data_IF_613820751577
#
_entry.id   IF_613820751577
#
_cell.length_a   1.000
_cell.length_b   1.000
_cell.length_c   1.000
_cell.angle_alpha   90.00
_cell.angle_beta   90.00
_cell.angle_gamma   90.00
#
_symmetry.space_group_name_H-M   'P 1'
#
loop_
_entity.id
_entity.type
_entity.pdbx_description
1 polymer ?
#
# COMPACT_ATOMS: atom_id res chain seq x y z
N UNK A 1 -29.44 -28.40 25.58
CA UNK A 1 -29.56 -27.14 26.65
C UNK A 1 -28.78 -26.31 25.29
N UNK A 2 -29.72 -25.45 24.71
CA UNK A 2 -29.13 -24.46 23.81
C UNK A 2 -28.95 -23.16 24.43
N UNK A 3 -27.72 -22.77 24.30
CA UNK A 3 -26.95 -21.52 24.68
C UNK A 3 -27.44 -20.46 24.00
N UNK A 4 -28.28 -19.57 24.16
CA UNK A 4 -28.91 -18.62 23.33
C UNK A 4 -27.23 -17.57 23.28
N UNK A 5 -27.29 -16.87 22.06
CA UNK A 5 -26.33 -15.87 21.55
C UNK A 5 -26.90 -14.59 22.15
N UNK A 6 -26.25 -14.24 22.88
CA UNK A 6 -26.98 -12.59 24.01
C UNK A 6 -26.32 -11.67 22.79
N UNK A 7 -27.15 -11.51 22.06
CA UNK A 7 -27.52 -10.17 20.66
C UNK A 7 -27.23 -9.16 22.00
N UNK A 8 -25.85 -8.57 22.27
CA UNK A 8 -25.66 -7.38 22.99
C UNK A 8 -25.97 -6.25 21.64
N UNK A 9 -27.06 -4.97 22.84
CA UNK A 9 -27.49 -4.25 22.07
C UNK A 9 -26.96 -3.26 22.08
N UNK A 10 -26.80 -2.56 21.35
CA UNK A 10 -25.90 -1.37 21.79
C UNK A 10 -26.42 -0.28 22.25
N UNK A 11 -25.85 0.77 23.15
CA UNK A 11 -26.58 2.07 23.89
C UNK A 11 -26.54 2.75 22.95
N UNK A 12 -27.42 4.31 22.68
CA UNK A 12 -27.18 5.32 21.81
C UNK A 12 -26.62 5.82 21.79
N UNK A 13 -25.72 6.06 23.30
CA UNK A 13 -24.48 6.74 22.94
C UNK A 13 -23.56 5.94 22.36
N UNK A 14 -23.35 4.59 22.62
CA UNK A 14 -22.39 3.79 21.59
C UNK A 14 -22.21 3.89 20.00
N UNK A 15 -23.84 4.29 19.57
CA UNK A 15 -24.55 4.24 18.57
C UNK A 15 -23.77 5.63 17.92
N UNK A 16 -23.64 6.53 18.39
CA UNK A 16 -23.34 7.69 18.20
C UNK A 16 -21.84 8.15 17.98
N UNK A 17 -21.11 7.40 19.29
CA UNK A 17 -19.64 7.39 19.00
C UNK A 17 -19.51 6.62 18.12
N UNK A 18 -19.91 5.30 17.37
CA UNK A 18 -19.26 4.72 16.28
C UNK A 18 -19.71 5.61 14.81
N UNK A 19 -20.74 6.04 15.04
CA UNK A 19 -21.28 6.75 13.93
C UNK A 19 -20.17 8.01 13.51
N UNK A 20 -20.02 8.40 14.35
CA UNK A 20 -19.37 10.00 14.66
C UNK A 20 -17.17 9.68 13.97
N UNK A 21 -16.87 8.47 14.40
CA UNK A 21 -15.97 7.57 14.23
C UNK A 21 -15.77 7.08 12.86
N UNK A 22 -16.75 6.61 12.33
CA UNK A 22 -16.70 6.17 10.76
C UNK A 22 -16.57 7.55 10.24
N UNK A 23 -17.55 8.71 10.32
CA UNK A 23 -17.79 9.88 9.96
C UNK A 23 -16.43 10.55 9.57
N UNK A 24 -15.80 10.42 10.86
CA UNK A 24 -14.28 10.74 10.51
C UNK A 24 -12.90 10.30 9.96
N UNK A 25 -13.35 8.64 10.37
CA UNK A 25 -12.79 7.60 9.02
C UNK A 25 -13.15 7.83 7.52
N UNK A 26 -14.07 8.43 7.47
CA UNK A 26 -14.49 8.49 5.76
C UNK A 26 -13.78 9.72 5.64
N UNK A 27 -14.02 10.86 6.40
CA UNK A 27 -13.34 12.04 5.92
C UNK A 27 -11.73 12.12 5.72
N UNK A 28 -11.20 11.25 6.65
CA UNK A 28 -9.77 10.94 6.28
C UNK A 28 -9.89 10.71 4.84
N UNK A 29 -10.30 9.27 4.35
CA UNK A 29 -10.01 8.75 2.83
C UNK A 29 -10.81 9.66 2.39
N UNK A 30 -11.61 10.38 1.84
CA UNK A 30 -12.37 11.37 1.38
C UNK A 30 -11.27 12.22 1.18
N UNK A 31 -10.04 12.73 1.74
CA UNK A 31 -9.55 14.03 1.70
C UNK A 31 -8.01 13.66 0.50
N UNK A 32 -7.78 11.71 0.34
CA UNK A 32 -6.65 11.31 -0.39
C UNK A 32 -7.75 11.06 -1.36
N UNK A 33 -8.75 11.20 -1.93
CA UNK A 33 -9.35 11.09 -3.63
C UNK A 33 -8.56 11.78 -4.42
N UNK A 34 -8.17 13.16 -3.78
CA UNK A 34 -7.87 13.85 -4.70
C UNK A 34 -6.35 13.47 -5.43
N UNK A 35 -5.80 12.37 -5.12
CA UNK A 35 -4.54 11.89 -4.72
C UNK A 35 -4.35 10.81 -5.82
N UNK A 36 -5.83 10.56 -6.24
CA UNK A 36 -5.98 9.25 -7.56
C UNK A 36 -5.56 10.33 -9.11
N UNK A 37 -5.72 11.44 -8.91
CA UNK A 37 -5.82 12.09 -10.34
C UNK A 37 -3.89 12.06 -10.63
N UNK A 38 -3.13 12.44 -9.34
CA UNK A 38 -2.28 12.08 -9.79
C UNK A 38 -1.17 10.94 -9.98
N UNK A 39 -1.78 9.89 -9.21
CA UNK A 39 -1.73 8.39 -9.61
C UNK A 39 -1.90 8.11 -11.04
N UNK A 40 -3.05 8.06 -11.63
CA UNK A 40 -3.81 8.43 -12.84
C UNK A 40 -3.15 8.81 -13.77
N UNK A 41 -2.42 10.24 -13.53
CA UNK A 41 -1.65 10.87 -14.65
C UNK A 41 -0.21 9.86 -15.00
N UNK A 42 0.12 9.65 -13.80
CA UNK A 42 1.85 8.88 -13.68
C UNK A 42 1.44 7.55 -14.44
N UNK A 43 0.37 6.80 -14.15
CA UNK A 43 0.19 5.56 -14.85
C UNK A 43 0.00 5.41 -16.26
N UNK A 44 -0.58 6.65 -16.71
CA UNK A 44 -1.04 6.98 -18.10
C UNK A 44 0.53 7.38 -18.83
N UNK A 45 1.58 7.84 -17.86
CA UNK A 45 2.70 8.47 -18.77
C UNK A 45 3.61 6.80 -18.76
N UNK A 46 3.02 5.71 -17.90
CA UNK A 46 4.14 4.21 -17.78
C UNK A 46 3.48 3.52 -18.85
N UNK A 47 4.27 2.88 -19.99
CA UNK A 47 3.63 2.33 -20.77
C UNK A 47 3.01 0.83 -19.93
N UNK A 48 3.31 -0.01 -18.78
CA UNK A 48 2.96 -1.29 -18.70
C UNK A 48 1.40 -0.85 -17.86
N UNK A 49 1.34 0.39 -17.46
CA UNK A 49 0.40 0.66 -16.55
C UNK A 49 -0.96 1.70 -17.64
N UNK A 50 -0.35 1.69 -18.48
CA UNK A 50 -1.32 3.02 -19.25
C UNK A 50 -2.67 2.39 -19.25
N UNK A 51 -2.79 0.99 -19.51
CA UNK A 51 -4.04 0.64 -19.57
C UNK A 51 -4.91 0.20 -18.92
N UNK A 52 -4.10 0.01 -17.60
CA UNK A 52 -4.95 -0.16 -16.47
C UNK A 52 -6.66 0.23 -16.32
N UNK A 53 -7.69 -0.50 -16.15
CA UNK A 53 -9.02 0.09 -15.72
C UNK A 53 -9.03 0.87 -14.67
N UNK A 54 -9.75 1.55 -14.89
CA UNK A 54 -9.95 3.15 -13.92
C UNK A 54 -10.36 2.45 -12.64
N UNK A 55 -11.46 1.18 -12.74
CA UNK A 55 -12.00 0.53 -11.60
C UNK A 55 -11.22 -0.04 -10.71
N UNK A 56 -9.82 -0.24 -11.19
CA UNK A 56 -8.61 -0.98 -10.19
C UNK A 56 -8.22 0.08 -9.19
N UNK A 57 -8.15 0.52 -9.38
CA UNK A 57 -7.94 2.28 -8.39
C UNK A 57 -8.28 1.84 -6.95
N UNK A 58 -9.69 1.54 -7.00
CA UNK A 58 -10.57 0.95 -5.40
C UNK A 58 -9.98 -0.21 -4.76
N UNK A 59 -9.13 -1.16 -5.76
CA UNK A 59 -8.32 -2.35 -4.63
C UNK A 59 -6.53 -1.96 -4.69
N UNK A 60 -6.30 -1.32 -5.74
CA UNK A 60 -4.94 -1.15 -6.04
C UNK A 60 -3.83 0.61 -5.23
N UNK A 61 -4.86 1.29 -5.40
CA UNK A 61 -4.42 2.55 -4.74
C UNK A 61 -4.86 3.20 -3.31
N UNK A 62 -6.31 2.81 -3.25
CA UNK A 62 -7.33 3.54 -2.23
C UNK A 62 -6.81 2.60 -1.14
N UNK A 63 -6.59 1.47 -0.70
CA UNK A 63 -6.23 0.87 0.56
C UNK A 63 -4.84 1.19 1.07
N UNK A 64 -3.94 1.84 0.12
CA UNK A 64 -2.66 1.99 0.38
C UNK A 64 -2.46 3.69 0.75
N UNK A 65 -3.63 4.50 0.31
CA UNK A 65 -3.58 5.34 -0.04
C UNK A 65 -4.34 6.45 1.91
N UNK A 66 -5.31 5.51 1.76
CA UNK A 66 -6.17 5.08 2.93
C UNK A 66 -5.50 4.49 4.95
N UNK A 67 -4.33 3.89 3.99
CA UNK A 67 -3.41 2.98 5.13
C UNK A 67 -2.29 4.08 5.19
N UNK A 68 -2.17 5.33 4.66
CA UNK A 68 -0.82 5.89 4.36
C UNK A 68 0.23 5.06 4.37
N UNK A 69 -0.02 4.07 3.12
CA UNK A 69 1.33 3.15 2.71
C UNK A 69 1.99 3.25 1.35
N UNK A 70 1.41 5.00 1.02
CA UNK A 70 1.89 5.24 -0.03
C UNK A 70 2.34 6.77 -0.08
N UNK A 71 3.38 7.01 -1.06
CA UNK A 71 4.30 8.37 -1.37
C UNK A 71 4.06 8.45 -2.58
N UNK A 72 3.82 9.65 -2.87
CA UNK A 72 3.77 10.69 -4.12
C UNK A 72 4.85 11.80 -4.10
N UNK A 73 5.70 11.22 -5.19
CA UNK A 73 6.74 12.66 -5.20
C UNK A 73 6.34 13.65 -6.15
N UNK A 74 6.27 15.13 -5.74
CA UNK A 74 5.94 16.16 -6.68
C UNK A 74 7.62 16.71 -7.39
N UNK A 75 7.77 17.08 -8.40
CA UNK A 75 8.50 18.46 -8.73
C UNK A 75 8.33 20.00 -9.49
N UNK A 76 8.56 20.85 -9.18
CA UNK A 76 7.86 21.80 -9.74
C UNK A 76 6.10 21.45 -9.86
N UNK A 77 5.91 21.20 -8.23
CA UNK A 77 3.91 21.07 -8.26
C UNK A 77 3.72 19.75 -9.27
N UNK A 78 4.32 19.21 -10.43
CA UNK A 78 4.40 18.22 -11.47
C UNK A 78 4.50 16.61 -10.36
N UNK A 79 3.58 15.99 -10.30
CA UNK A 79 3.79 14.64 -10.06
C UNK A 79 4.67 13.81 -10.88
N UNK A 80 6.30 13.25 -9.93
CA UNK A 80 7.23 12.64 -10.78
C UNK A 80 6.72 11.05 -10.72
N UNK A 81 6.75 10.47 -9.71
CA UNK A 81 6.34 9.01 -9.06
C UNK A 81 6.00 8.90 -8.16
N UNK A 82 5.10 7.40 -7.52
CA UNK A 82 4.34 7.23 -6.47
C UNK A 82 4.62 6.25 -6.51
N UNK A 83 4.81 5.35 -5.23
CA UNK A 83 5.04 4.24 -4.68
C UNK A 83 4.28 4.14 -3.28
N UNK A 84 3.32 2.41 -3.76
CA UNK A 84 2.92 1.87 -2.44
C UNK A 84 3.34 0.68 -2.17
N UNK A 85 3.45 0.51 -0.65
CA UNK A 85 3.41 -0.80 -0.22
C UNK A 85 2.58 -1.36 0.60
N UNK A 86 3.09 -2.82 1.12
CA UNK A 86 2.31 -3.53 1.91
C UNK A 86 3.34 -3.95 2.98
N UNK A 87 3.01 -4.36 4.22
CA UNK A 87 3.36 -5.51 5.16
C UNK A 87 2.48 -6.61 4.98
N UNK A 88 2.79 -7.66 4.65
CA UNK A 88 2.36 -8.93 4.43
C UNK A 88 2.59 -9.71 5.35
N UNK A 89 1.58 -10.68 6.00
CA UNK A 89 2.36 -12.00 6.44
C UNK A 89 2.69 -13.03 6.02
N UNK A 90 3.66 -14.03 6.01
CA UNK A 90 4.19 -15.00 5.30
C UNK A 90 3.05 -14.96 4.12
N UNK A 91 1.90 -15.95 4.17
CA UNK A 91 0.86 -16.71 3.75
C UNK A 91 0.26 -15.56 3.11
N UNK A 92 -0.12 -14.32 3.19
CA UNK A 92 -0.68 -13.36 1.91
C UNK A 92 0.44 -12.81 1.02
N UNK A 93 1.70 -13.29 1.12
CA UNK A 93 2.94 -12.96 0.93
C UNK A 93 3.35 -13.79 -0.59
N UNK A 94 2.90 -15.10 0.19
CA UNK A 94 3.15 -16.13 -0.99
C UNK A 94 1.82 -16.09 -1.96
N UNK A 95 0.63 -16.25 -1.54
CA UNK A 95 -0.61 -16.08 -2.42
C UNK A 95 -0.52 -14.70 -3.06
N UNK A 96 0.36 -13.60 -2.81
CA UNK A 96 0.55 -12.25 -3.67
C UNK A 96 1.36 -12.46 -4.81
N UNK A 97 2.61 -13.51 -4.60
CA UNK A 97 3.21 -13.36 -5.51
C UNK A 97 3.03 -14.96 -6.41
N UNK A 98 1.85 -15.17 -5.83
CA UNK A 98 1.88 -16.70 -7.35
C UNK A 98 0.67 -16.16 -8.28
N UNK A 99 0.13 -14.83 -8.27
CA UNK A 99 -1.09 -14.46 -8.89
C UNK A 99 -2.58 -14.52 -7.71
N UNK A 100 -3.44 -13.63 -8.43
CA UNK A 100 -3.65 -12.53 -9.38
C UNK A 100 -2.52 -11.43 -8.87
N UNK A 101 -1.74 -11.24 -7.88
CA UNK A 101 -1.26 -10.13 -7.53
C UNK A 101 -2.23 -9.40 -7.36
N UNK A 102 -3.20 -9.58 -6.28
CA UNK A 102 -4.52 -8.78 -5.44
C UNK A 102 -4.29 -8.99 -4.22
N UNK A 103 -4.65 -7.72 -3.68
CA UNK A 103 -4.48 -7.61 -1.85
C UNK A 103 -6.04 -7.34 -1.61
N UNK A 104 -6.80 -7.91 -0.89
CA UNK A 104 -7.65 -7.50 -0.23
C UNK A 104 -7.59 -6.18 0.96
N UNK A 105 -8.47 -5.36 1.36
CA UNK A 105 -7.82 -4.28 1.78
C UNK A 105 -7.07 -4.83 3.58
N UNK A 106 -8.00 -5.96 3.98
CA UNK A 106 -7.53 -6.68 5.18
C UNK A 106 -6.25 -7.01 5.14
N UNK A 107 -5.24 -7.46 3.90
CA UNK A 107 -4.07 -8.01 3.30
C UNK A 107 -2.80 -6.78 3.65
N UNK A 108 -3.13 -5.59 3.15
CA UNK A 108 -2.07 -4.88 3.35
C UNK A 108 -1.63 -4.60 4.36
N UNK A 109 -1.78 -4.91 5.27
CA UNK A 109 -1.29 -4.35 6.71
C UNK A 109 -1.20 -6.01 7.76
N UNK A 110 -1.71 -6.91 7.21
CA UNK A 110 -1.74 -8.32 7.67
C UNK A 110 -0.50 -8.87 7.68
N UNK A 111 0.95 -8.55 7.83
CA UNK A 111 2.39 -8.99 9.01
C UNK A 111 2.36 -7.50 9.66
N UNK A 112 1.32 -6.24 10.15
CA UNK A 112 2.45 -5.33 10.63
C UNK A 112 2.64 -5.36 11.99
N UNK A 113 1.86 -6.82 12.45
CA UNK A 113 1.98 -6.77 13.66
C UNK A 113 3.36 -8.09 13.94
N UNK A 114 3.47 -8.92 13.13
CA UNK A 114 4.36 -9.98 13.12
C UNK A 114 5.48 -9.65 13.21
N UNK A 115 7.01 -10.73 14.10
CA UNK A 115 7.69 -10.58 14.11
C UNK A 115 8.61 -10.65 12.14
N UNK A 116 8.28 -11.84 11.50
CA UNK A 116 8.39 -12.05 9.94
C UNK A 116 7.31 -10.81 9.34
N UNK A 117 6.98 -10.18 9.29
CA UNK A 117 5.55 -9.55 8.21
C UNK A 117 7.09 -8.94 7.42
N UNK A 118 6.46 -9.13 6.31
CA UNK A 118 7.08 -8.66 5.11
C UNK A 118 6.65 -7.89 4.23
N UNK A 119 7.79 -6.57 3.82
CA UNK A 119 7.29 -5.36 3.31
C UNK A 119 7.37 -5.27 1.45
N UNK A 120 6.51 -5.70 1.05
CA UNK A 120 6.12 -5.18 -0.20
C UNK A 120 5.89 -4.24 -0.90
N UNK A 121 6.65 -3.71 -2.31
CA UNK A 121 6.09 -2.64 -3.09
C UNK A 121 5.26 -3.38 -3.37
N UNK A 122 3.94 -2.82 -3.72
CA UNK A 122 2.44 -3.46 -4.53
C UNK A 122 2.74 -2.73 -5.43
N UNK A 123 2.66 -0.83 -5.43
CA UNK A 123 2.88 -0.16 -7.38
C UNK A 123 4.14 0.95 -7.30
N UNK A 124 5.22 0.95 -8.37
CA UNK A 124 6.03 1.85 -8.24
C UNK A 124 6.09 2.65 -9.84
N UNK A 125 5.77 3.60 -9.57
CA UNK A 125 5.37 4.67 -10.73
C UNK A 125 6.44 5.68 -10.61
N UNK A 126 7.27 5.27 -11.91
CA UNK A 126 8.32 6.35 -12.41
C UNK A 126 8.62 6.63 -13.59
N UNK A 127 7.68 7.15 -14.65
CA UNK A 127 7.40 7.34 -15.99
C UNK A 127 8.89 8.04 -16.70
N UNK A 128 9.26 8.74 -16.41
CA UNK A 128 10.18 9.89 -16.27
C UNK A 128 11.96 9.20 -15.83
N UNK A 129 11.90 7.78 -15.03
CA UNK A 129 12.96 7.40 -14.33
C UNK A 129 12.80 7.90 -12.98
N UNK A 130 13.60 7.56 -11.98
CA UNK A 130 14.02 8.13 -10.56
C UNK A 130 13.66 6.83 -9.76
N UNK A 131 13.26 5.63 -10.48
CA UNK A 131 12.72 4.39 -9.53
C UNK A 131 14.15 3.80 -8.63
N UNK A 132 15.25 3.74 -8.77
CA UNK A 132 16.22 3.65 -7.88
C UNK A 132 15.91 4.44 -6.56
N UNK A 133 15.73 5.88 -6.93
CA UNK A 133 16.00 6.99 -6.48
C UNK A 133 14.38 6.72 -4.82
N UNK A 134 13.84 6.24 -5.95
CA UNK A 134 12.53 6.11 -4.80
C UNK A 134 12.88 5.13 -4.21
N UNK A 135 13.11 4.19 -4.23
CA UNK A 135 13.63 2.66 -3.50
C UNK A 135 14.30 2.85 -2.69
N UNK A 136 15.76 3.98 -2.72
CA UNK A 136 16.48 4.18 -2.05
C UNK A 136 16.40 4.63 -0.98
N UNK A 137 15.55 5.77 -1.11
CA UNK A 137 14.50 6.72 0.11
C UNK A 137 13.73 5.40 0.82
N UNK A 138 12.71 4.68 0.02
CA UNK A 138 12.33 4.07 1.29
C UNK A 138 12.56 3.08 1.58
N UNK A 139 13.99 2.61 1.28
CA UNK A 139 14.78 1.59 2.29
C UNK A 139 15.20 2.77 3.47
N UNK A 140 15.50 3.78 3.23
CA UNK A 140 16.59 4.56 4.01
C UNK A 140 15.83 5.07 5.20
N UNK A 141 14.46 5.43 4.89
CA UNK A 141 13.91 6.26 5.65
C UNK A 141 12.65 5.66 6.17
N UNK A 142 11.53 4.86 5.71
CA UNK A 142 10.55 4.28 5.59
C UNK A 142 10.60 2.67 6.53
N UNK A 143 11.74 2.14 5.90
CA UNK A 143 12.20 0.94 6.31
C UNK A 143 13.35 0.84 6.36
N UNK A 144 14.07 1.41 7.27
CA UNK A 144 15.22 1.12 7.51
C UNK A 144 15.67 -0.35 8.22
N UNK A 145 16.89 -0.51 7.59
CA UNK A 145 17.19 -2.25 8.35
C UNK A 145 16.37 -3.35 7.94
N UNK A 146 15.27 -3.12 7.24
CA UNK A 146 14.45 -4.28 6.33
C UNK A 146 14.47 -4.62 5.10
N UNK A 147 13.99 -5.57 4.72
CA UNK A 147 14.29 -5.86 3.27
C UNK A 147 12.78 -5.78 2.81
N UNK A 148 12.76 -5.05 1.48
CA UNK A 148 11.75 -4.67 0.76
C UNK A 148 11.95 -6.29 -0.32
N UNK A 149 10.64 -6.16 -0.83
CA UNK A 149 10.21 -7.09 -1.90
C UNK A 149 9.17 -6.30 -3.15
N UNK A 150 9.50 -6.54 -4.76
CA UNK A 150 8.82 -6.48 -5.70
C UNK A 150 8.38 -7.30 -6.59
N UNK A 151 7.53 -7.33 -6.88
CA UNK A 151 7.18 -8.05 -8.12
C UNK A 151 7.69 -7.12 -9.28
N UNK A 152 8.08 -8.16 -9.94
CA UNK A 152 8.78 -7.82 -11.74
C UNK A 152 8.02 -8.34 -12.42
N UNK A 153 7.24 -7.58 -13.49
CA UNK A 153 6.60 -8.24 -14.60
C UNK A 153 7.47 -8.98 -15.24
N UNK A 154 7.01 -9.90 -16.10
CA UNK A 154 7.64 -10.42 -17.06
C UNK A 154 7.24 -11.47 -17.59
N UNK A 155 7.26 -12.21 -18.39
CA UNK A 155 6.98 -13.62 -19.25
C UNK A 155 6.87 -14.75 -18.38
N UNK A 156 5.97 -14.99 -17.73
CA UNK A 156 5.56 -16.13 -16.74
C UNK A 156 5.21 -15.88 -15.68
N UNK A 157 6.25 -16.97 -14.71
CA UNK A 157 6.00 -17.16 -13.46
C UNK A 157 6.71 -15.30 -12.66
N UNK A 158 5.91 -14.70 -12.41
CA UNK A 158 6.45 -13.34 -11.44
C UNK A 158 7.44 -13.39 -10.29
N UNK A 159 8.56 -13.42 -10.27
CA UNK A 159 9.49 -13.13 -9.75
C UNK A 159 9.59 -12.26 -8.68
N UNK A 160 9.56 -12.86 -7.59
CA UNK A 160 10.20 -11.44 -6.36
C UNK A 160 11.60 -11.08 -6.30
N UNK A 161 11.84 -9.56 -6.57
CA UNK A 161 13.11 -9.19 -7.04
C UNK A 161 12.95 -8.48 -5.24
N UNK A 162 14.30 -8.89 -4.25
CA UNK A 162 14.70 -8.81 -3.06
C UNK A 162 15.77 -7.59 -3.20
N UNK A 163 15.46 -6.62 -2.41
CA UNK A 163 16.37 -5.16 -2.25
C UNK A 163 16.76 -5.84 -0.72
N UNK A 164 17.86 -5.46 -0.63
CA UNK A 164 18.77 -5.91 1.03
C UNK A 164 18.13 -4.77 1.68
N UNK A 165 18.31 -5.21 2.98
CA UNK A 165 18.13 -3.86 4.52
C UNK A 165 18.93 -2.52 4.14
N UNK A 166 19.22 -1.93 4.64
CA UNK A 166 20.18 -0.68 4.72
C UNK A 166 19.56 0.24 5.81
N UNK A 167 20.82 0.43 6.03
CA UNK A 167 20.85 0.75 7.91
C UNK A 167 19.81 2.82 7.58
N UNK A 168 19.50 3.61 8.25
CA UNK A 168 19.51 4.85 8.14
C UNK A 168 20.48 5.65 8.24
N UNK A 169 20.79 6.58 7.09
CA UNK A 169 21.88 7.08 6.63
C UNK A 169 22.15 8.34 8.23
N UNK A 170 20.80 8.36 8.95
CA UNK A 170 21.05 9.15 10.47
C UNK A 170 21.41 7.92 11.73
N UNK A 171 21.75 7.12 11.63
CA UNK A 171 22.19 6.18 12.77
C UNK A 171 23.41 5.85 12.02
N UNK A 172 24.44 6.28 11.11
CA UNK A 172 25.78 5.85 10.84
C UNK A 172 27.06 6.97 11.81
N UNK A 173 26.04 8.39 12.18
CA UNK A 173 26.92 9.37 12.90
C UNK A 173 27.39 9.28 14.08
#
# INVERSE_FOLDING_TARGET
MTSATTHATLSPDEIDAWADQARKQARVVLHKIPLLGAVVWLMLNQPGTRHTLLSEMDWRVMPALALDQAKLYLRDDAPVAFVSWAILSPQVAERFASGPHHLAPSDWRSGQLEADGQVWVVDLLAPFGGTEQVLNELRTTVFPGRELRQLLAGEGKARPLTWPAVASPDLAS
#
